data_IF_013140390475
#
_entry.id   IF_013140390475
#
_cell.length_a   1.000
_cell.length_b   1.000
_cell.length_c   1.000
_cell.angle_alpha   90.00
_cell.angle_beta   90.00
_cell.angle_gamma   90.00
#
_symmetry.space_group_name_H-M   'P 1'
#
loop_
_entity.id
_entity.type
_entity.pdbx_description
1 polymer ?
#
# COMPACT_ATOMS: atom_id res chain seq x y z
N UNK A 1 22.47 -3.57 12.29
CA UNK A 1 23.59 -2.71 11.28
C UNK A 1 23.25 -2.67 9.87
N UNK A 2 22.54 -1.88 9.30
CA UNK A 2 22.45 -2.05 7.32
C UNK A 2 22.89 -1.81 6.89
N UNK A 3 23.48 -2.61 5.91
CA UNK A 3 24.49 -2.32 4.62
C UNK A 3 24.02 -0.94 4.08
N UNK A 4 25.45 0.12 3.76
CA UNK A 4 24.97 1.23 3.60
C UNK A 4 24.95 1.02 1.83
N UNK A 5 24.26 2.39 1.51
CA UNK A 5 23.59 2.23 -0.30
C UNK A 5 25.18 1.96 -0.78
N UNK A 6 26.10 2.91 -0.29
CA UNK A 6 27.58 1.96 -1.04
C UNK A 6 27.59 0.61 -1.25
N UNK A 7 27.38 -0.37 -0.16
CA UNK A 7 27.56 -1.33 -0.22
C UNK A 7 26.38 -2.04 -0.87
N UNK A 8 25.37 -1.48 -1.47
CA UNK A 8 24.40 -2.11 -2.13
C UNK A 8 25.01 -1.94 -3.22
N UNK A 9 25.58 -1.23 -4.05
CA UNK A 9 26.42 -0.85 -5.09
C UNK A 9 25.23 0.21 -6.15
N UNK A 10 24.66 0.96 -5.21
CA UNK A 10 23.05 2.09 -5.89
C UNK A 10 23.77 3.25 -6.23
N UNK A 11 23.41 3.65 -7.50
CA UNK A 11 24.09 5.05 -7.87
C UNK A 11 23.78 5.94 -7.38
N UNK A 12 24.74 6.84 -6.98
CA UNK A 12 24.94 8.10 -5.81
C UNK A 12 23.57 8.66 -5.75
N UNK A 13 23.47 9.03 -4.59
CA UNK A 13 22.31 9.76 -4.01
C UNK A 13 20.56 9.30 -4.44
N UNK A 14 20.25 8.22 -3.72
CA UNK A 14 19.58 7.69 -2.82
C UNK A 14 18.86 7.74 -2.06
N UNK A 15 17.56 8.28 -2.10
CA UNK A 15 16.85 8.75 -0.90
C UNK A 15 17.58 7.85 0.47
N UNK A 16 17.88 8.61 1.62
CA UNK A 16 18.16 7.61 2.36
C UNK A 16 16.79 6.73 2.95
N UNK A 17 17.60 5.65 3.37
CA UNK A 17 17.04 4.35 4.42
C UNK A 17 16.30 4.95 5.18
N UNK A 18 15.10 5.10 5.05
CA UNK A 18 13.76 4.79 6.29
C UNK A 18 13.36 3.59 6.39
N UNK A 19 12.60 3.61 7.49
CA UNK A 19 11.72 2.74 8.42
C UNK A 19 10.10 3.52 7.47
N UNK A 20 9.78 2.81 7.79
CA UNK A 20 7.56 2.70 7.50
C UNK A 20 7.31 2.39 6.63
N UNK A 21 8.16 1.83 5.61
CA UNK A 21 7.99 0.68 4.81
C UNK A 21 7.89 -0.80 4.87
N UNK A 22 6.52 -1.77 4.90
CA UNK A 22 6.00 -2.84 5.49
C UNK A 22 5.92 -3.66 4.18
N UNK A 23 6.67 -4.63 3.02
CA UNK A 23 6.28 -5.32 2.10
C UNK A 23 4.96 -6.50 3.09
N UNK A 24 4.20 -6.55 1.84
CA UNK A 24 2.90 -7.68 2.00
C UNK A 24 2.98 -8.63 0.69
N UNK A 25 2.86 -10.34 1.61
CA UNK A 25 3.17 -11.11 0.77
C UNK A 25 1.71 -11.98 0.62
N UNK A 26 1.52 -12.87 -0.21
CA UNK A 26 0.38 -13.32 -0.55
C UNK A 26 0.86 -15.19 0.20
N UNK A 27 0.65 -15.78 0.91
CA UNK A 27 0.39 -17.30 1.16
C UNK A 27 1.44 -18.22 -0.35
N UNK A 28 0.18 -17.88 -1.20
CA UNK A 28 0.33 -18.41 -2.75
C UNK A 28 1.00 -17.94 -3.49
N UNK A 29 1.82 -17.05 -3.00
CA UNK A 29 2.85 -16.09 -4.45
C UNK A 29 4.36 -15.82 -3.12
N UNK A 30 5.10 -16.50 -2.91
CA UNK A 30 6.32 -16.32 -2.00
C UNK A 30 7.03 -15.26 -2.55
N UNK A 31 7.60 -15.27 -3.79
CA UNK A 31 8.24 -15.25 -5.09
C UNK A 31 8.31 -13.52 -4.86
N UNK A 32 7.50 -12.93 -4.45
CA UNK A 32 7.56 -11.22 -4.72
C UNK A 32 6.01 -10.69 -3.75
N UNK A 33 6.86 -9.44 -3.50
CA UNK A 33 5.42 -8.77 -2.45
C UNK A 33 4.57 -8.42 -3.33
N UNK A 34 2.97 -8.38 -3.11
CA UNK A 34 2.33 -7.74 -4.14
C UNK A 34 1.65 -6.05 -3.49
N UNK A 35 2.01 -5.51 -2.45
CA UNK A 35 2.01 -4.87 -2.29
C UNK A 35 2.84 -3.92 -0.95
N UNK A 36 2.93 -3.00 -0.55
CA UNK A 36 3.96 -2.28 0.30
C UNK A 36 2.90 -1.26 1.27
N UNK A 37 2.81 -1.67 2.45
CA UNK A 37 2.59 -0.84 3.58
C UNK A 37 3.02 0.32 3.56
N UNK A 38 3.40 1.39 4.11
CA UNK A 38 3.82 2.57 4.00
C UNK A 38 3.19 3.61 5.32
N UNK A 39 3.97 4.11 6.19
CA UNK A 39 4.07 4.99 7.33
C UNK A 39 4.82 6.09 7.13
N UNK A 40 4.78 7.32 6.83
CA UNK A 40 5.98 8.33 7.23
C UNK A 40 5.29 9.42 8.38
N UNK A 41 6.47 10.01 8.88
CA UNK A 41 6.28 10.90 9.67
C UNK A 41 8.01 11.84 10.16
N UNK A 42 7.98 12.38 10.99
CA UNK A 42 9.33 13.21 11.33
C UNK A 42 10.26 12.02 12.28
N UNK A 43 9.90 10.36 12.10
CA UNK A 43 10.46 9.87 13.32
C UNK A 43 10.72 8.25 12.53
N UNK A 44 11.23 8.04 11.61
CA UNK A 44 11.67 6.50 10.72
C UNK A 44 11.47 5.47 11.99
N UNK A 45 12.18 5.70 12.70
CA UNK A 45 11.72 5.08 14.17
C UNK A 45 10.37 4.23 14.36
N UNK A 46 9.88 6.00 14.70
CA UNK A 46 8.56 5.78 15.17
C UNK A 46 7.13 5.24 13.82
N UNK A 47 7.84 5.35 12.87
CA UNK A 47 7.30 4.98 11.31
C UNK A 47 7.36 2.88 11.07
N UNK A 48 8.29 2.66 11.76
CA UNK A 48 8.62 1.57 11.68
C UNK A 48 7.85 0.66 12.40
N UNK A 49 7.98 1.01 13.96
CA UNK A 49 7.48 0.27 15.17
C UNK A 49 5.78 0.85 14.81
N UNK A 50 5.35 1.57 14.15
CA UNK A 50 3.44 1.29 13.89
C UNK A 50 3.08 0.96 12.86
N UNK A 51 4.27 0.71 11.59
CA UNK A 51 3.43 0.09 10.67
C UNK A 51 3.66 -1.56 10.76
N UNK A 52 5.07 -2.22 11.53
CA UNK A 52 5.59 -3.54 12.14
C UNK A 52 4.15 -4.08 13.44
N UNK A 53 4.27 -3.15 14.21
CA UNK A 53 3.11 -3.86 15.30
C UNK A 53 1.62 -3.27 14.95
N UNK A 54 0.96 -2.09 13.51
CA UNK A 54 -0.33 -2.79 12.89
C UNK A 54 -0.53 -3.50 11.70
N UNK A 55 0.20 -4.30 11.64
CA UNK A 55 0.53 -5.26 10.76
C UNK A 55 0.43 -6.47 11.30
N UNK A 56 1.15 -6.72 12.71
CA UNK A 56 1.04 -8.16 13.05
C UNK A 56 -0.38 -8.43 13.93
N UNK A 57 -0.85 -6.68 14.31
CA UNK A 57 -2.01 -6.84 15.54
C UNK A 57 -3.48 -7.29 14.49
N UNK A 58 -3.05 -7.07 13.05
CA UNK A 58 -4.10 -7.31 12.16
C UNK A 58 -3.98 -8.52 11.78
N UNK A 59 -2.75 -9.17 11.48
CA UNK A 59 -2.53 -10.50 11.60
C UNK A 59 -3.44 -11.43 12.38
N UNK A 60 -3.42 -11.16 13.82
CA UNK A 60 -3.72 -11.85 15.32
C UNK A 60 -5.04 -11.72 15.21
N UNK A 61 -5.56 -10.49 14.87
CA UNK A 61 -7.04 -10.41 14.82
C UNK A 61 -7.60 -11.04 13.57
N UNK A 62 -7.10 -11.48 12.31
CA UNK A 62 -7.52 -11.91 11.26
C UNK A 62 -7.54 -13.37 11.96
N UNK A 63 -6.25 -14.18 12.70
CA UNK A 63 -6.26 -15.59 13.25
C UNK A 63 -7.64 -15.59 14.47
N UNK A 64 -7.75 -14.95 15.17
CA UNK A 64 -8.67 -14.92 16.20
C UNK A 64 -10.01 -14.80 16.10
N UNK A 65 -10.59 -13.72 14.83
CA UNK A 65 -11.46 -14.22 13.90
C UNK A 65 -12.10 -15.32 13.24
N UNK A 66 -10.99 -16.28 12.68
CA UNK A 66 -11.18 -17.66 11.78
C UNK A 66 -10.94 -18.50 13.02
N UNK A 67 -10.34 -18.52 14.08
CA UNK A 67 -10.11 -19.91 14.83
C UNK A 67 -11.40 -20.29 15.83
N UNK A 68 -12.08 -19.23 15.75
CA UNK A 68 -13.83 -19.14 17.26
C UNK A 68 -14.34 -18.60 16.51
N UNK A 69 -15.88 -18.76 15.88
CA UNK A 69 -17.04 -18.24 16.54
C UNK A 69 -17.04 -18.59 18.25
N UNK A 70 -18.07 -17.75 18.33
CA UNK A 70 -18.33 -17.44 20.03
C UNK A 70 -17.76 -17.97 20.96
N UNK A 71 -16.88 -17.34 21.85
CA UNK A 71 -16.67 -17.28 23.25
C UNK A 71 -15.55 -15.93 23.56
N UNK A 72 -16.24 -15.29 24.41
CA UNK A 72 -15.16 -14.85 25.49
C UNK A 72 -14.71 -14.10 25.68
N UNK A 73 -15.02 -12.54 25.43
CA UNK A 73 -14.90 -11.05 25.51
C UNK A 73 -16.01 -10.62 26.53
N UNK A 74 -16.38 -9.24 27.44
CA UNK A 74 -16.91 -8.53 27.52
C UNK A 74 -17.52 -7.88 26.97
N UNK A 75 -18.97 -7.88 27.00
CA UNK A 75 -20.02 -7.42 26.23
C UNK A 75 -19.63 -5.77 26.89
N UNK A 76 -18.78 -4.66 25.78
CA UNK A 76 -19.21 -3.53 25.07
C UNK A 76 -19.87 -4.25 24.31
N UNK A 77 -21.38 -2.53 25.00
CA UNK A 77 -22.61 -2.74 24.52
C UNK A 77 -22.35 -1.92 22.83
N UNK A 78 -23.05 -2.57 21.74
CA UNK A 78 -22.94 -2.84 20.37
C UNK A 78 -23.08 -1.58 19.66
N UNK A 79 -22.50 0.39 19.84
CA UNK A 79 -23.20 1.03 19.26
C UNK A 79 -23.54 0.79 17.82
N UNK A 80 -24.75 0.43 16.80
CA UNK A 80 -25.65 0.59 16.18
C UNK A 80 -24.61 2.08 15.18
N UNK A 81 -23.49 1.40 14.23
CA UNK A 81 -22.92 1.98 13.63
C UNK A 81 -23.92 2.45 12.26
N UNK A 82 -24.25 3.53 11.68
CA UNK A 82 -25.30 3.71 10.62
C UNK A 82 -24.09 2.80 9.53
N UNK A 83 -24.45 2.01 8.42
CA UNK A 83 -23.68 1.51 7.62
C UNK A 83 -23.89 3.04 6.70
N UNK A 84 -22.42 3.35 5.79
CA UNK A 84 -22.09 3.88 5.26
C UNK A 84 -22.63 4.42 4.06
N UNK A 85 -23.58 4.75 3.45
CA UNK A 85 -24.30 4.65 2.29
C UNK A 85 -23.34 4.90 0.73
N UNK A 86 -22.31 3.73 0.51
CA UNK A 86 -21.36 4.05 -0.54
C UNK A 86 -22.15 4.13 -1.51
N UNK A 87 -22.04 4.62 -2.78
CA UNK A 87 -22.66 5.20 -3.80
C UNK A 87 -22.01 3.63 -4.59
N UNK A 88 -22.40 3.41 -5.93
CA UNK A 88 -22.28 2.18 -6.43
C UNK A 88 -20.90 2.82 -7.21
N UNK A 89 -19.77 2.38 -7.13
CA UNK A 89 -18.78 2.52 -7.49
C UNK A 89 -18.47 2.31 -9.04
N UNK A 90 -18.30 3.46 -9.76
CA UNK A 90 -18.28 3.30 -11.45
C UNK A 90 -16.51 3.28 -11.60
N UNK A 91 -16.35 2.60 -12.32
CA UNK A 91 -14.96 2.27 -12.76
C UNK A 91 -14.35 3.28 -13.47
N UNK A 92 -15.06 4.82 -13.07
CA UNK A 92 -14.54 6.18 -13.67
C UNK A 92 -13.32 6.76 -12.68
N UNK A 93 -13.59 6.18 -10.95
CA UNK A 93 -12.80 6.65 -10.72
C UNK A 93 -11.33 6.52 -9.80
N UNK A 94 -10.97 5.27 -10.82
CA UNK A 94 -9.27 5.18 -11.05
C UNK A 94 -8.94 5.30 -12.21
N UNK A 95 -9.27 5.90 -13.26
CA UNK A 95 -8.84 7.13 -14.41
C UNK A 95 -7.93 8.20 -14.08
N UNK A 96 -6.92 8.27 -13.59
CA UNK A 96 -6.28 9.64 -13.31
C UNK A 96 -6.90 10.47 -14.81
N UNK A 97 -7.23 11.38 -14.22
CA UNK A 97 -8.41 12.71 -15.61
C UNK A 97 -7.14 12.98 -15.77
N UNK A 98 -6.99 12.64 -17.12
CA UNK A 98 -6.08 12.93 -18.19
C UNK A 98 -5.64 14.64 -18.08
N UNK A 99 -4.80 15.17 -17.67
CA UNK A 99 -4.02 15.79 -17.85
C UNK A 99 -3.48 16.08 -19.23
N UNK A 100 -4.20 17.27 -19.16
CA UNK A 100 -4.15 18.14 -21.06
C UNK A 100 -2.59 18.27 -21.44
N UNK A 101 -1.45 18.02 -20.70
CA UNK A 101 -0.56 17.64 -20.29
C UNK A 101 0.39 16.58 -21.19
N UNK A 102 -0.48 15.74 -21.34
CA UNK A 102 -0.06 13.99 -21.99
C UNK A 102 -0.50 14.08 -23.20
N UNK A 103 -1.36 14.54 -23.29
CA UNK A 103 -1.82 14.39 -25.20
C UNK A 103 -1.24 14.68 -26.12
N UNK A 104 -0.95 16.12 -25.89
CA UNK A 104 0.01 16.98 -26.67
C UNK A 104 1.62 16.19 -26.96
N UNK A 105 2.57 15.29 -25.88
CA UNK A 105 3.36 14.91 -25.88
C UNK A 105 3.48 13.72 -27.17
N UNK A 106 2.59 12.51 -26.77
CA UNK A 106 2.34 11.66 -27.53
C UNK A 106 2.21 11.65 -29.04
N UNK A 107 1.12 12.53 -29.28
CA UNK A 107 0.70 12.61 -30.75
C UNK A 107 1.86 12.86 -31.54
N UNK A 108 3.02 14.26 -30.74
CA UNK A 108 4.16 14.74 -31.57
C UNK A 108 5.26 13.46 -31.62
N UNK A 109 5.42 12.54 -30.65
CA UNK A 109 6.28 11.59 -30.70
C UNK A 109 6.24 10.42 -31.49
N UNK A 110 4.89 10.28 -31.89
CA UNK A 110 4.48 8.98 -32.97
C UNK A 110 3.44 9.62 -33.98
N UNK A 111 4.00 10.07 -35.01
CA UNK A 111 3.45 10.05 -36.36
C UNK A 111 2.81 8.94 -36.49
N UNK A 112 1.64 8.67 -36.75
CA UNK A 112 0.98 7.63 -37.36
C UNK A 112 1.28 7.51 -39.29
N UNK A 113 1.73 6.03 -39.76
CA UNK A 113 2.13 6.19 -41.13
C UNK A 113 1.26 6.09 -41.89
N UNK A 114 1.13 7.58 -42.75
CA UNK A 114 0.04 7.26 -44.19
C UNK A 114 -0.01 5.99 -44.86
N UNK A 115 -0.85 5.23 -44.90
CA UNK A 115 -0.87 3.95 -45.87
C UNK A 115 -1.19 4.86 -46.93
N UNK A 116 0.08 4.48 -48.17
CA UNK A 116 0.25 4.75 -49.65
C UNK A 116 -1.08 4.07 -50.06
#
# INVERSE_FOLDING_TARGET
MGKTPKQLGLPGELPRIQGGAFPIWLENAPCCPIAVAGCYSGSSQDDHNLVSTTVRDYLNKILRNSAGGDTAGPSMSNPSMPIPNIPPRTESDWLPEPSEFTSRRWINENPIPKKS
#
